data_IF_260530617568
#
_entry.id   IF_260530617568
#
_cell.length_a   1.000
_cell.length_b   1.000
_cell.length_c   1.000
_cell.angle_alpha   90.00
_cell.angle_beta   90.00
_cell.angle_gamma   90.00
#
_symmetry.space_group_name_H-M   'P 1'
#
loop_
_entity.id
_entity.type
_entity.pdbx_description
1 polymer ?
#
# COMPACT_ATOMS: atom_id res chain seq x y z
N UNK A 1 23.34 -3.56 12.02
CA UNK A 1 22.70 -3.26 12.54
C UNK A 1 20.71 -3.14 12.73
N UNK A 2 20.51 -3.67 13.49
CA UNK A 2 18.93 -3.27 13.63
C UNK A 2 18.22 -2.07 14.15
N UNK A 3 17.56 -1.78 13.11
CA UNK A 3 16.80 -0.53 13.64
C UNK A 3 16.09 -0.62 15.17
N UNK A 4 16.35 0.52 15.85
CA UNK A 4 15.39 0.42 16.72
C UNK A 4 13.95 0.48 16.50
N UNK A 5 13.31 -0.37 17.56
CA UNK A 5 11.83 -0.85 17.26
C UNK A 5 11.19 -0.06 17.17
N UNK A 6 10.48 -0.16 16.10
CA UNK A 6 8.98 0.70 15.87
C UNK A 6 8.01 0.20 16.59
N UNK A 7 7.59 1.16 18.00
CA UNK A 7 6.50 0.59 18.96
C UNK A 7 5.22 0.12 17.67
N UNK A 8 5.62 -1.21 17.45
CA UNK A 8 4.30 -2.16 16.14
C UNK A 8 3.08 -1.75 16.69
N UNK A 9 2.82 -2.29 17.81
CA UNK A 9 1.37 -2.44 18.52
C UNK A 9 1.20 -0.75 19.02
N UNK A 10 -0.16 -0.42 19.07
CA UNK A 10 -0.92 0.50 20.23
C UNK A 10 -0.99 -0.69 21.26
N UNK A 11 -1.29 0.27 22.76
CA UNK A 11 -1.52 -0.21 24.16
C UNK A 11 -2.74 -0.93 24.19
N UNK A 12 -3.86 -0.89 23.36
CA UNK A 12 -5.40 -1.21 23.22
C UNK A 12 -5.38 -2.74 21.84
N UNK A 13 -4.24 -2.58 21.56
CA UNK A 13 -3.73 -4.12 20.25
C UNK A 13 -3.04 -4.67 21.31
N UNK A 14 -1.96 -4.80 22.31
CA UNK A 14 -1.49 -5.16 23.19
C UNK A 14 -2.55 -6.11 24.13
N UNK A 15 -3.31 -4.99 24.60
CA UNK A 15 -4.39 -6.00 25.32
C UNK A 15 -5.18 -6.66 24.91
N UNK A 16 -5.75 -6.65 23.87
CA UNK A 16 -6.37 -7.27 23.03
C UNK A 16 -5.94 -8.44 22.39
N UNK A 17 -5.11 -8.58 22.16
CA UNK A 17 -3.91 -9.73 21.98
C UNK A 17 -3.54 -10.67 23.42
N UNK A 18 -3.20 -10.18 24.61
CA UNK A 18 -3.51 -10.49 25.77
C UNK A 18 -4.85 -11.18 26.06
N UNK A 19 -5.84 -10.73 25.89
CA UNK A 19 -7.11 -11.42 26.31
C UNK A 19 -7.34 -12.18 24.99
N UNK A 20 -6.36 -12.43 24.20
CA UNK A 20 -6.67 -14.14 22.74
C UNK A 20 -8.05 -13.42 21.70
N UNK A 21 -7.99 -11.80 21.94
CA UNK A 21 -8.68 -11.15 21.10
C UNK A 21 -8.08 -10.34 19.79
N UNK A 22 -7.51 -11.18 18.95
CA UNK A 22 -6.03 -11.20 18.09
C UNK A 22 -7.39 -10.86 16.37
N UNK A 23 -8.28 -11.29 16.18
CA UNK A 23 -8.96 -10.71 15.47
C UNK A 23 -9.21 -8.83 15.44
N UNK A 24 -9.61 -8.23 16.86
CA UNK A 24 -9.70 -7.26 17.25
C UNK A 24 -8.84 -6.51 17.18
N UNK A 25 -7.35 -7.13 17.81
CA UNK A 25 -6.15 -6.41 17.46
C UNK A 25 -5.77 -5.82 16.40
N UNK A 26 -5.73 -7.02 15.36
CA UNK A 26 -5.83 -6.96 13.96
C UNK A 26 -6.40 -5.49 13.20
N UNK A 27 -7.81 -5.46 13.73
CA UNK A 27 -8.32 -4.17 13.35
C UNK A 27 -8.15 -3.14 13.65
N UNK A 28 -7.59 -2.99 14.88
CA UNK A 28 -7.07 -1.84 14.87
C UNK A 28 -5.55 -1.43 14.72
N UNK A 29 -5.06 -2.33 14.23
CA UNK A 29 -3.73 -2.01 13.18
C UNK A 29 -3.66 -0.64 12.64
N UNK A 30 -5.03 -0.44 11.43
CA UNK A 30 -4.74 0.57 11.11
C UNK A 30 -4.98 1.91 11.14
N UNK A 31 -5.50 1.89 12.74
CA UNK A 31 -5.57 3.08 13.50
C UNK A 31 -4.22 3.16 14.20
N UNK A 32 -2.74 2.32 14.02
CA UNK A 32 -2.02 2.84 14.69
C UNK A 32 -1.07 2.56 14.08
N UNK A 33 -0.15 4.25 13.96
CA UNK A 33 0.90 4.74 12.98
C UNK A 33 1.83 5.06 14.03
N UNK A 34 3.35 4.38 14.00
CA UNK A 34 4.17 4.38 14.96
C UNK A 34 4.91 5.99 15.08
N UNK A 35 3.96 7.11 14.90
CA UNK A 35 5.04 8.27 14.58
C UNK A 35 3.83 9.56 15.12
N UNK A 36 4.42 10.63 15.92
CA UNK A 36 3.81 11.79 16.50
C UNK A 36 3.06 12.53 15.89
N UNK A 37 2.19 13.39 16.49
CA UNK A 37 0.93 14.25 15.33
C UNK A 37 2.04 14.94 14.27
N UNK A 38 2.85 15.77 14.47
CA UNK A 38 4.04 16.49 13.49
C UNK A 38 4.53 15.92 12.40
N UNK A 39 4.50 14.67 12.11
CA UNK A 39 4.94 14.15 11.55
C UNK A 39 4.28 14.00 10.06
N UNK A 40 4.47 14.29 8.98
CA UNK A 40 4.15 14.26 7.84
C UNK A 40 4.34 12.71 7.07
N UNK A 41 2.72 11.91 6.62
CA UNK A 41 2.58 10.72 6.51
C UNK A 41 1.76 10.71 4.91
N UNK A 42 3.12 9.46 4.20
CA UNK A 42 2.39 9.08 2.85
C UNK A 42 2.13 7.79 2.78
N UNK A 43 0.25 7.35 2.22
CA UNK A 43 0.00 6.64 1.83
C UNK A 43 -0.14 5.73 0.56
N UNK A 44 0.71 5.03 -0.22
CA UNK A 44 0.57 4.42 -0.82
C UNK A 44 -0.29 3.51 -1.17
N UNK A 45 -0.93 3.92 -2.86
CA UNK A 45 -1.82 2.75 -2.94
C UNK A 45 -2.92 3.29 -2.03
N UNK A 46 -3.69 4.42 -1.50
CA UNK A 46 -4.74 4.48 -0.76
C UNK A 46 -5.81 3.96 -0.95
N UNK A 47 -6.46 3.85 -2.00
CA UNK A 47 -7.64 3.43 -2.15
C UNK A 47 -8.77 3.98 -1.87
N UNK A 48 -9.88 3.70 -1.70
CA UNK A 48 -10.78 3.75 -1.16
C UNK A 48 -11.05 3.77 0.77
N UNK A 49 -10.12 2.88 1.10
CA UNK A 49 -10.17 3.45 2.64
C UNK A 49 -8.54 3.12 3.16
N UNK A 50 -8.23 4.86 2.94
CA UNK A 50 -6.57 4.65 3.54
C UNK A 50 -6.76 4.49 4.99
N UNK A 51 -5.44 4.60 5.46
CA UNK A 51 -5.20 4.68 6.95
C UNK A 51 -5.44 6.25 7.57
N UNK A 52 -6.06 6.33 8.57
CA UNK A 52 -6.37 7.84 8.34
C UNK A 52 -5.19 8.51 8.78
N UNK A 53 -4.22 8.05 9.84
CA UNK A 53 -3.35 8.51 9.67
C UNK A 53 -2.56 9.46 8.49
N UNK A 54 -2.80 8.82 7.28
CA UNK A 54 -2.01 9.55 6.39
C UNK A 54 -2.82 10.78 5.98
N UNK A 55 -1.57 12.06 5.70
CA UNK A 55 -1.52 13.33 5.35
C UNK A 55 -1.58 13.52 3.87
N UNK A 56 -0.95 12.54 3.09
CA UNK A 56 -1.48 12.60 1.75
C UNK A 56 -1.19 11.50 1.03
N UNK A 57 -2.05 11.27 -0.10
CA UNK A 57 -2.15 10.26 -0.59
C UNK A 57 -2.09 9.82 -2.06
N UNK A 58 -1.77 8.46 -2.17
CA UNK A 58 -1.12 8.11 -3.63
C UNK A 58 -1.46 6.91 -4.22
N UNK A 59 -2.23 7.08 -5.17
CA UNK A 59 -2.97 5.79 -6.00
C UNK A 59 -2.29 5.57 -7.50
N UNK A 60 -2.20 4.08 -8.30
CA UNK A 60 -2.35 4.86 -9.90
C UNK A 60 -3.64 4.98 -10.53
N UNK A 61 -4.57 5.12 -9.53
CA UNK A 61 -5.93 4.20 -10.93
C UNK A 61 -6.71 5.01 -9.72
N UNK A 62 -7.73 5.90 -10.79
CA UNK A 62 -9.09 6.15 -10.01
C UNK A 62 -9.75 4.90 -10.12
N UNK A 63 -9.84 4.15 -10.76
CA UNK A 63 -11.02 3.22 -10.56
C UNK A 63 -9.66 1.68 -10.67
N UNK A 64 -9.63 0.74 -10.43
CA UNK A 64 -9.32 -0.54 -10.62
C UNK A 64 -9.77 -1.79 -10.08
N UNK A 65 -9.42 -2.95 -10.81
CA UNK A 65 -10.07 -4.40 -10.11
C UNK A 65 -9.50 -4.87 -8.98
N UNK A 66 -8.46 -4.32 -8.80
CA UNK A 66 -7.28 -4.55 -7.47
C UNK A 66 -7.59 -4.11 -6.01
N UNK A 67 -8.64 -2.99 -6.28
CA UNK A 67 -9.33 -2.66 -5.46
C UNK A 67 -11.04 -2.96 -5.33
N UNK A 68 -11.53 -4.02 -6.19
CA UNK A 68 -12.83 -4.19 -6.64
C UNK A 68 -13.51 -3.21 -6.74
N UNK A 69 -12.91 -2.68 -7.48
CA UNK A 69 -13.80 -1.30 -8.17
C UNK A 69 -14.19 -0.45 -6.73
N UNK A 70 -14.09 -0.52 -5.50
CA UNK A 70 -14.31 0.45 -3.88
C UNK A 70 -13.91 2.69 -5.40
N UNK A 71 -14.54 3.21 -4.73
CA UNK A 71 -14.03 4.49 -5.35
C UNK A 71 -12.69 4.63 -5.00
N UNK A 72 -12.01 5.74 -5.49
CA UNK A 72 -10.59 6.50 -4.79
C UNK A 72 -10.94 7.35 -3.94
N UNK A 73 -10.57 7.56 -2.60
CA UNK A 73 -10.91 7.89 -1.64
C UNK A 73 -10.09 9.18 -1.37
N UNK A 74 -10.84 10.79 -1.98
CA UNK A 74 -9.70 11.87 -1.87
C UNK A 74 -10.14 12.92 -1.03
N UNK A 75 -10.23 12.68 0.45
CA UNK A 75 -10.82 13.62 1.30
C UNK A 75 -9.46 14.48 2.06
N UNK A 76 -8.50 14.08 1.57
CA UNK A 76 -7.30 15.30 1.56
C UNK A 76 -6.39 15.03 0.41
N UNK A 77 -5.07 15.85 0.46
CA UNK A 77 -4.37 15.69 -0.72
C UNK A 77 -3.86 14.26 -1.25
N UNK A 78 -4.01 14.52 -2.74
CA UNK A 78 -4.05 13.10 -3.53
C UNK A 78 -3.26 13.42 -4.69
N UNK A 79 -2.81 12.57 -5.38
CA UNK A 79 -1.99 12.30 -6.73
C UNK A 79 -2.30 10.91 -6.99
N UNK A 80 -2.55 11.19 -8.24
CA UNK A 80 -1.87 10.04 -9.50
C UNK A 80 -0.53 9.88 -9.78
N UNK A 81 -0.43 8.41 -9.40
CA UNK A 81 1.38 8.37 -10.14
C UNK A 81 1.23 6.64 -9.41
N UNK A 82 2.45 5.81 -10.24
CA UNK A 82 2.91 4.46 -10.12
C UNK A 82 3.87 4.48 -8.88
N UNK A 83 3.71 3.53 -8.11
CA UNK A 83 4.43 3.16 -6.84
C UNK A 83 5.88 3.35 -7.27
N UNK A 84 6.40 2.81 -8.33
CA UNK A 84 7.87 2.47 -8.79
C UNK A 84 8.64 4.23 -9.32
N UNK A 85 7.85 5.19 -9.63
CA UNK A 85 8.01 6.32 -9.91
C UNK A 85 7.12 7.45 -9.08
N UNK A 86 7.32 7.35 -7.72
CA UNK A 86 6.69 8.56 -7.04
C UNK A 86 6.67 10.20 -7.30
N UNK A 87 5.99 10.82 -7.21
CA UNK A 87 6.38 12.68 -7.81
C UNK A 87 6.28 13.34 -6.75
N UNK A 88 7.32 12.86 -5.58
CA UNK A 88 7.32 13.70 -4.45
C UNK A 88 9.10 13.69 -3.95
N UNK A 89 9.75 14.76 -3.86
CA UNK A 89 11.06 15.32 -3.22
C UNK A 89 11.22 14.59 -2.40
N UNK A 90 13.00 14.15 -1.96
CA UNK A 90 13.35 13.01 -1.44
C UNK A 90 13.38 13.62 -0.12
N UNK A 91 13.09 12.35 0.88
CA UNK A 91 12.69 12.51 2.02
C UNK A 91 12.09 13.60 2.53
N UNK A 92 10.93 13.92 1.49
CA UNK A 92 10.08 14.58 2.05
C UNK A 92 9.03 14.33 3.57
N UNK A 93 8.76 12.82 3.69
CA UNK A 93 7.60 11.98 4.21
C UNK A 93 8.53 11.46 5.37
N UNK A 94 8.34 11.83 6.73
CA UNK A 94 8.62 11.38 7.61
C UNK A 94 8.08 10.02 8.32
N UNK A 95 7.23 9.55 7.79
CA UNK A 95 6.79 8.01 7.47
C UNK A 95 6.09 7.39 5.90
N UNK A 96 6.18 6.33 5.55
CA UNK A 96 5.70 6.20 4.21
C UNK A 96 4.59 4.92 4.54
N UNK A 97 3.54 4.66 4.46
CA UNK A 97 2.67 3.72 4.30
C UNK A 97 2.68 2.59 2.93
N UNK A 98 2.83 1.47 2.48
CA UNK A 98 2.12 0.73 1.92
C UNK A 98 1.44 -0.34 2.38
N UNK A 99 0.52 -1.01 2.43
CA UNK A 99 -0.44 -2.00 2.63
C UNK A 99 -1.25 -2.57 1.39
N UNK A 100 -0.36 -3.57 1.22
CA UNK A 100 -1.67 -4.29 0.26
C UNK A 100 -1.19 -3.85 -1.18
N UNK A 101 0.15 -3.66 -1.43
CA UNK A 101 0.71 -2.89 -2.83
C UNK A 101 1.46 -3.31 -3.27
N UNK A 102 2.75 -3.47 -2.39
CA UNK A 102 3.78 -4.49 -3.30
C UNK A 102 3.74 -5.61 -3.68
N UNK A 103 3.03 -6.30 -3.56
CA UNK A 103 2.93 -8.28 -3.93
C UNK A 103 1.96 -7.35 -5.75
N UNK A 104 1.72 -6.33 -5.93
CA UNK A 104 1.24 -6.10 -7.42
C UNK A 104 2.45 -5.18 -8.07
N UNK A 105 3.37 -5.00 -7.30
CA UNK A 105 4.45 -4.70 -8.21
C UNK A 105 5.21 -4.98 -9.29
N UNK A 106 5.54 -5.11 -10.22
CA UNK A 106 6.39 -5.69 -11.22
C UNK A 106 8.02 -5.57 -11.05
N UNK A 107 8.28 -4.14 -10.56
CA UNK A 107 9.33 -4.60 -10.57
C UNK A 107 9.79 -3.98 -9.23
N UNK A 108 10.17 -5.03 -8.11
CA UNK A 108 10.01 -5.16 -6.59
C UNK A 108 11.41 -3.62 -6.28
N UNK A 109 12.29 -3.88 -7.04
CA UNK A 109 13.19 -3.26 -6.77
C UNK A 109 13.04 -1.49 -6.86
N UNK A 110 12.98 -0.93 -8.13
CA UNK A 110 12.41 0.31 -7.99
C UNK A 110 11.40 0.86 -7.14
N UNK A 111 9.75 -0.27 -6.89
CA UNK A 111 8.94 0.19 -6.20
C UNK A 111 9.83 0.83 -4.43
N UNK A 112 10.70 -0.23 -4.03
CA UNK A 112 11.24 -0.33 -2.93
C UNK A 112 11.80 0.69 -2.43
N UNK A 113 12.91 1.18 -4.05
CA UNK A 113 14.10 2.19 -4.04
C UNK A 113 12.92 3.79 -3.84
N UNK A 114 12.11 3.96 -4.46
CA UNK A 114 11.10 5.28 -4.05
C UNK A 114 10.44 5.23 -3.00
N UNK A 115 10.03 3.89 -2.14
CA UNK A 115 9.48 3.89 -0.94
C UNK A 115 10.70 4.74 0.21
N UNK A 116 11.61 4.18 0.15
CA UNK A 116 12.87 4.81 0.22
C UNK A 116 13.71 5.97 0.25
N UNK A 117 13.60 6.39 -0.79
CA UNK A 117 13.65 7.80 -1.48
C UNK A 117 12.92 8.89 -0.96
N UNK A 118 11.84 9.00 -1.04
CA UNK A 118 10.91 9.79 -0.60
C UNK A 118 10.57 9.90 0.95
N UNK A 119 10.86 8.65 1.56
CA UNK A 119 10.22 8.68 2.95
C UNK A 119 11.66 8.30 3.91
N UNK A 120 11.53 8.95 5.15
CA UNK A 120 12.42 8.62 6.27
C UNK A 120 12.65 7.18 7.01
N UNK A 121 11.20 6.73 7.09
CA UNK A 121 10.78 5.66 7.56
C UNK A 121 9.46 5.14 6.91
N UNK A 122 9.31 4.10 7.35
CA UNK A 122 7.86 3.21 6.88
C UNK A 122 7.51 2.12 6.95
N UNK A 123 6.51 1.92 6.71
CA UNK A 123 5.40 0.42 7.06
C UNK A 123 5.03 -0.13 5.58
N UNK A 124 5.22 -1.46 5.68
CA UNK A 124 4.78 -2.55 4.44
C UNK A 124 4.28 -3.44 5.02
N UNK A 125 3.28 -3.54 4.27
CA UNK A 125 1.99 -4.93 4.68
C UNK A 125 1.89 -5.58 3.17
N UNK A 126 1.66 -6.65 3.46
CA UNK A 126 1.25 -7.70 2.24
C UNK A 126 0.89 -9.40 3.03
N UNK A 127 -0.31 -9.94 2.40
CA UNK A 127 0.03 -11.14 2.55
C UNK A 127 1.73 -11.84 2.72
N UNK A 128 1.42 -12.67 3.70
CA UNK A 128 2.70 -13.71 3.88
C UNK A 128 2.96 -14.53 2.68
N UNK A 129 4.44 -15.00 1.83
CA UNK A 129 4.61 -15.63 1.33
C UNK A 129 4.09 -16.87 0.94
N UNK A 130 3.72 -17.28 2.38
CA UNK A 130 2.56 -18.84 1.99
C UNK A 130 1.56 -18.83 2.29
N UNK A 131 0.86 -17.69 2.59
CA UNK A 131 -0.54 -17.49 2.16
C UNK A 131 -0.54 -16.91 0.91
N UNK A 132 -0.10 -16.15 0.52
CA UNK A 132 -0.25 -15.92 -0.98
C UNK A 132 0.09 -17.09 -2.21
N UNK A 133 1.05 -18.22 -1.95
CA UNK A 133 1.62 -19.68 -2.67
C UNK A 133 0.36 -20.06 -2.44
N UNK A 134 -0.72 -20.75 -1.23
CA UNK A 134 -1.62 -21.51 -1.24
C UNK A 134 -2.87 -21.40 -1.41
N UNK A 135 -2.85 -19.95 -1.69
CA UNK A 135 -4.46 -19.02 -1.64
C UNK A 135 -3.77 -17.61 -2.54
N UNK A 136 -3.73 -18.12 -4.24
CA UNK A 136 -3.52 -16.63 -4.72
C UNK A 136 -4.59 -15.94 -5.19
N UNK A 137 -4.10 -14.53 -5.74
CA UNK A 137 -4.70 -13.91 -5.84
C UNK A 137 -4.14 -13.20 -7.40
N UNK A 138 -5.23 -13.49 -8.27
CA UNK A 138 -5.29 -13.07 -9.91
C UNK A 138 -4.18 -11.63 -10.10
N UNK A 139 -4.58 -10.71 -9.60
CA UNK A 139 -3.16 -9.23 -9.57
C UNK A 139 -1.74 -9.44 -8.81
N UNK A 140 -2.03 -10.54 -8.07
CA UNK A 140 -0.80 -10.48 -6.97
C UNK A 140 0.64 -11.00 -8.10
N UNK A 141 1.75 -10.16 -8.33
CA UNK A 141 2.98 -10.60 -9.14
C UNK A 141 4.01 -11.20 -8.16
N UNK A 142 4.08 -10.55 -6.49
CA UNK A 142 5.02 -11.61 -5.94
C UNK A 142 4.49 -12.37 -4.56
N UNK A 143 5.30 -12.82 -4.56
CA UNK A 143 5.30 -13.59 -2.71
C UNK A 143 6.50 -12.61 -2.18
N UNK A 144 6.00 -12.06 -0.76
CA UNK A 144 6.70 -11.63 -0.02
C UNK A 144 6.75 -12.08 1.23
N UNK A 145 8.04 -12.25 1.74
CA UNK A 145 7.74 -12.39 3.36
C UNK A 145 9.11 -11.72 4.40
N UNK A 146 9.01 -12.23 5.74
CA UNK A 146 10.23 -11.39 6.24
C UNK A 146 10.95 -12.18 6.81
N UNK A 147 12.38 -12.13 6.93
CA UNK A 147 13.45 -13.69 7.31
C UNK A 147 14.15 -13.03 7.74
N UNK A 148 14.88 -13.10 9.35
CA UNK A 148 15.98 -12.38 9.81
C UNK A 148 16.02 -10.99 9.75
N UNK A 149 15.17 -10.34 9.64
CA UNK A 149 14.58 -9.02 9.17
C UNK A 149 14.80 -8.46 8.33
N UNK A 150 15.03 -8.90 7.04
CA UNK A 150 14.90 -8.94 5.84
C UNK A 150 13.88 -9.14 4.74
N UNK A 151 13.32 -8.21 3.93
CA UNK A 151 12.25 -8.51 3.01
C UNK A 151 13.05 -9.68 1.82
N UNK A 152 12.05 -10.68 1.92
CA UNK A 152 12.26 -12.05 0.85
C UNK A 152 11.91 -11.86 -0.44
N UNK A 153 11.61 -11.57 -1.41
CA UNK A 153 10.69 -11.50 -2.39
C UNK A 153 10.71 -12.26 -3.81
N UNK A 154 9.74 -13.36 -3.65
CA UNK A 154 10.05 -14.02 -5.41
C UNK A 154 8.85 -13.01 -6.31
N UNK A 155 9.21 -13.60 -7.30
CA UNK A 155 8.52 -12.87 -8.42
C UNK A 155 7.86 -14.07 -8.79
N UNK A 156 6.34 -14.25 -9.13
CA UNK A 156 5.95 -15.01 -9.45
C UNK A 156 5.66 -15.29 -11.08
N UNK A 157 6.35 -16.35 -12.26
CA UNK A 157 5.69 -16.65 -13.04
C UNK A 157 4.70 -15.84 -13.90
N UNK A 158 3.77 -16.29 -13.30
CA UNK A 158 2.25 -16.32 -13.67
C UNK A 158 1.27 -16.30 -12.00
N UNK A 159 -0.13 -16.28 -12.30
CA UNK A 159 -0.71 -15.77 -11.26
C UNK A 159 -1.00 -17.03 -9.92
N UNK A 160 -0.90 -17.97 -10.80
CA UNK A 160 -0.29 -19.12 -9.59
C UNK A 160 1.13 -19.82 -9.80
N UNK A 161 1.55 -19.72 -9.46
CA UNK A 161 2.76 -20.28 -8.61
C UNK A 161 2.85 -22.11 -8.50
N UNK A 162 1.97 -22.64 -7.67
CA UNK A 162 1.46 -24.23 -7.87
C UNK A 162 0.36 -24.71 -8.15
N UNK A 163 -0.23 -24.73 -8.93
CA UNK A 163 -1.76 -24.80 -9.35
C UNK A 163 -2.11 -26.45 -8.50
N UNK A 164 -1.31 -27.70 -8.71
CA UNK A 164 -1.47 -28.54 -7.93
C UNK A 164 -2.06 -28.56 -6.63
N UNK A 165 -1.16 -27.85 -6.16
CA UNK A 165 -1.05 -27.50 -4.75
C UNK A 165 -2.04 -26.53 -3.84
N UNK A 166 -2.14 -25.82 -5.05
CA UNK A 166 -3.76 -24.93 -4.61
C UNK A 166 -4.90 -25.56 -4.82
N UNK A 167 -4.96 -26.62 -6.22
CA UNK A 167 -6.18 -27.59 -6.32
C UNK A 167 -6.43 -28.26 -4.78
N UNK A 168 -5.11 -28.88 -4.57
CA UNK A 168 -5.72 -29.91 -3.03
C UNK A 168 -5.82 -29.61 -1.83
N UNK A 169 -5.35 -27.66 -2.13
CA UNK A 169 -5.99 -26.80 -0.53
C UNK A 169 -7.10 -26.19 -0.75
N UNK A 170 -8.13 -26.11 -1.54
CA UNK A 170 -8.98 -25.78 -2.39
C UNK A 170 -10.33 -27.09 -2.08
N UNK A 171 -9.69 -28.13 -2.33
CA UNK A 171 -10.93 -29.59 -2.49
C UNK A 171 -10.61 -29.58 -0.80
N UNK A 172 -9.83 -29.14 -0.07
CA UNK A 172 -9.73 -29.88 1.31
C UNK A 172 -9.29 -29.03 2.44
N UNK A 173 -9.18 -27.90 2.60
CA UNK A 173 -8.46 -27.33 3.47
C UNK A 173 -9.06 -25.91 3.84
N UNK A 174 -9.06 -25.23 2.27
CA UNK A 174 -9.60 -23.64 1.85
C UNK A 174 -10.84 -23.16 3.19
N UNK A 175 -11.78 -23.86 3.29
CA UNK A 175 -12.79 -23.72 3.64
C UNK A 175 -12.80 -23.27 5.70
N UNK A 176 -11.79 -24.27 6.16
CA UNK A 176 -11.28 -24.48 7.14
C UNK A 176 -10.25 -23.31 7.40
N UNK A 177 -9.43 -23.19 6.91
CA UNK A 177 -8.48 -21.92 7.04
C UNK A 177 -8.94 -20.63 6.40
N UNK A 178 -9.79 -20.61 5.70
CA UNK A 178 -10.44 -19.20 5.49
C UNK A 178 -11.46 -18.80 6.87
N UNK A 179 -12.61 -19.79 6.87
CA UNK A 179 -13.42 -19.77 7.81
C UNK A 179 -12.98 -19.11 9.40
N UNK A 180 -12.15 -20.66 9.57
CA UNK A 180 -11.93 -20.50 11.19
C UNK A 180 -10.11 -19.91 11.31
N UNK A 181 -9.22 -20.16 11.03
CA UNK A 181 -7.65 -20.14 11.37
C UNK A 181 -7.47 -18.66 10.95
N UNK A 182 -7.77 -18.16 9.90
CA UNK A 182 -7.04 -16.99 9.25
C UNK A 182 -8.00 -15.71 10.11
N UNK A 183 -9.43 -15.99 10.17
CA UNK A 183 -10.16 -14.80 10.72
C UNK A 183 -9.46 -14.85 12.48
N UNK A 184 -9.39 -16.17 13.39
CA UNK A 184 -8.82 -15.87 14.14
C UNK A 184 -7.08 -15.61 14.51
N UNK A 185 -6.65 -16.30 13.92
CA UNK A 185 -5.24 -15.52 13.70
C UNK A 185 -4.19 -14.57 12.30
N UNK A 186 -4.90 -13.75 11.91
CA UNK A 186 -4.56 -13.05 11.32
C UNK A 186 -2.93 -12.66 11.03
N UNK A 187 -2.47 -12.15 12.13
CA UNK A 187 -0.83 -12.13 12.25
C UNK A 187 -0.03 -12.73 11.25
N UNK A 188 -0.76 -14.41 11.61
CA UNK A 188 0.56 -15.46 11.40
C UNK A 188 -0.12 -15.57 9.19
N UNK A 189 -0.68 -14.91 8.78
CA UNK A 189 -1.18 -14.75 7.05
C UNK A 189 -0.66 -13.55 6.48
N UNK A 190 0.09 -12.60 7.23
CA UNK A 190 0.44 -11.16 7.01
C UNK A 190 1.93 -10.77 6.95
N UNK A 191 2.60 -10.33 6.25
CA UNK A 191 4.23 -9.96 6.55
C UNK A 191 3.80 -8.31 7.02
N UNK A 192 4.69 -7.89 8.03
CA UNK A 192 4.56 -6.85 8.74
C UNK A 192 5.88 -6.61 8.93
N UNK A 193 6.54 -5.48 8.01
CA UNK A 193 8.18 -4.39 8.00
C UNK A 193 8.00 -3.34 8.11
N UNK A 194 8.34 -3.08 8.97
CA UNK A 194 8.92 -1.67 10.14
C UNK A 194 10.06 -1.09 9.51
N UNK A 195 10.20 -0.10 8.86
CA UNK A 195 12.20 0.55 7.95
C UNK A 195 11.90 2.01 8.96
N UNK A 196 13.74 2.10 9.00
CA UNK A 196 13.75 3.66 9.23
C UNK A 196 15.32 3.35 8.45
N UNK A 197 15.38 4.77 7.44
CA UNK A 197 16.61 5.08 7.14
C UNK A 197 16.99 3.82 5.45
N UNK A 198 16.76 2.96 5.80
CA UNK A 198 16.90 1.82 4.83
C UNK A 198 16.04 0.64 4.62
N UNK A 199 15.51 -0.31 3.60
CA UNK A 199 14.43 -0.93 3.54
C UNK A 199 16.29 -2.50 2.87
N UNK A 200 16.02 -3.40 3.77
CA UNK A 200 16.26 -4.48 3.50
C UNK A 200 15.76 -5.50 2.67
N UNK A 201 15.99 -5.28 1.67
CA UNK A 201 15.46 -6.97 0.64
C UNK A 201 16.11 -7.72 0.05
N UNK A 202 15.87 -8.65 -0.34
CA UNK A 202 16.14 -9.37 -1.80
C UNK A 202 15.43 -10.03 -2.69
N UNK A 203 15.45 -9.82 -3.74
CA UNK A 203 14.99 -11.20 -4.72
C UNK A 203 15.74 -12.05 -5.03
N UNK A 204 14.40 -13.37 -4.63
CA UNK A 204 15.20 -14.27 -4.55
C UNK A 204 15.24 -15.49 -6.44
N UNK A 205 15.17 -14.59 -7.10
CA UNK A 205 14.96 -15.18 -8.67
C UNK A 205 14.60 -13.70 -9.42
N UNK A 206 15.51 -13.00 -9.45
CA UNK A 206 15.82 -11.94 -10.14
C UNK A 206 15.66 -11.52 -11.42
N UNK A 207 15.63 -13.02 -12.50
CA UNK A 207 15.43 -13.15 -13.71
C UNK A 207 14.03 -13.36 -14.20
N UNK A 208 12.85 -13.84 -12.92
CA UNK A 208 11.54 -13.92 -13.46
C UNK A 208 10.92 -12.78 -13.82
N UNK A 209 10.33 -13.31 -14.90
CA UNK A 209 9.45 -11.76 -15.21
C UNK A 209 7.95 -11.79 -14.27
N UNK A 210 7.83 -10.78 -13.82
CA UNK A 210 6.77 -10.76 -13.08
C UNK A 210 5.55 -9.50 -14.09
N UNK A 211 6.07 -8.84 -14.81
CA UNK A 211 5.31 -7.95 -15.77
C UNK A 211 4.10 -8.79 -16.72
N UNK A 212 3.36 -10.11 -16.36
CA UNK A 212 2.46 -10.63 -17.08
C UNK A 212 1.61 -9.75 -17.09
N UNK A 213 0.33 -10.16 -17.65
CA UNK A 213 -1.71 -9.79 -17.43
C UNK A 213 -1.88 -10.56 -16.25
N UNK A 214 -2.87 -9.93 -15.71
CA UNK A 214 -3.86 -10.55 -14.81
C UNK A 214 -4.70 -11.47 -16.38
N UNK A 215 -5.35 -12.61 -15.26
CA UNK A 215 -5.93 -13.33 -16.32
C UNK A 215 -7.45 -12.46 -15.98
N UNK A 216 -8.53 -12.49 -17.44
CA UNK A 216 -9.62 -11.81 -17.50
C UNK A 216 -10.86 -12.50 -16.04
N UNK A 217 -11.30 -11.44 -15.72
CA UNK A 217 -12.73 -11.79 -14.97
C UNK A 217 -13.61 -12.04 -16.29
N UNK A 218 -14.63 -13.10 -15.51
CA UNK A 218 -16.00 -13.26 -16.07
C UNK A 218 -16.96 -12.13 -15.41
N UNK A 219 -16.92 -12.08 -14.15
CA UNK A 219 -17.70 -11.23 -13.10
C UNK A 219 -16.87 -9.52 -12.84
N UNK A 220 -17.67 -8.63 -12.74
CA UNK A 220 -17.56 -7.98 -12.19
C UNK A 220 -18.25 -8.15 -10.79
N UNK A 221 -17.14 -7.99 -9.66
CA UNK A 221 -17.96 -8.64 -8.46
C UNK A 221 -17.97 -6.62 -8.11
N UNK A 222 -19.22 -6.52 -7.88
CA UNK A 222 -19.00 -5.55 -7.41
C UNK A 222 -18.83 -5.24 -6.16
N UNK A 223 -18.11 -3.99 -5.69
CA UNK A 223 -17.93 -3.74 -4.18
C UNK A 223 -19.35 -2.93 -3.14
N UNK A 224 -19.63 -4.40 -2.84
CA UNK A 224 -21.10 -4.55 -1.70
C UNK A 224 -20.47 -4.04 -0.43
N UNK A 225 -19.96 -3.07 0.36
CA UNK A 225 -19.75 -3.26 1.49
C UNK A 225 -21.29 -3.00 2.63
N UNK A 226 -21.04 -3.45 3.59
CA UNK A 226 -22.21 -3.09 4.77
C UNK A 226 -22.14 -1.91 5.57
N UNK A 227 -23.51 -1.42 4.97
CA UNK A 227 -23.52 -0.15 5.50
C UNK A 227 -23.62 0.47 6.74
N UNK A 228 -23.45 -0.38 7.70
CA UNK A 228 -23.27 -0.09 8.98
C UNK A 228 -21.83 -0.03 9.47
N UNK A 229 -20.66 -1.05 8.76
CA UNK A 229 -19.61 -1.01 8.46
C UNK A 229 -18.84 -0.21 7.76
N UNK A 230 -19.63 0.26 6.73
CA UNK A 230 -19.23 1.89 6.01
C UNK A 230 -19.67 3.17 6.73
N UNK A 231 -20.75 3.34 7.95
CA UNK A 231 -20.68 3.92 8.47
C UNK A 231 -19.52 3.79 9.91
N UNK A 232 -19.36 2.86 10.28
CA UNK A 232 -18.14 3.15 11.45
C UNK A 232 -16.80 3.57 10.83
N UNK A 233 -16.40 2.54 9.43
CA UNK A 233 -15.21 3.25 8.89
C UNK A 233 -15.37 4.60 8.22
N UNK A 234 -16.41 5.11 8.47
CA UNK A 234 -16.62 6.81 7.92
C UNK A 234 -16.08 7.66 9.45
N UNK A 235 -16.95 6.95 10.62
CA UNK A 235 -16.58 7.74 11.98
C UNK A 235 -15.02 7.20 12.33
N UNK A 236 -14.35 6.43 12.38
CA UNK A 236 -13.19 6.22 12.36
C UNK A 236 -12.38 7.16 11.23
N UNK A 237 -12.45 7.24 10.38
CA UNK A 237 -11.92 8.09 9.22
C UNK A 237 -12.12 9.28 9.69
N UNK A 238 -13.20 9.89 10.04
CA UNK A 238 -13.48 11.47 10.59
C UNK A 238 -12.59 11.42 11.94
N UNK A 239 -12.50 10.55 13.06
CA UNK A 239 -12.24 10.72 14.55
C UNK A 239 -10.18 10.67 14.35
N UNK A 240 -9.76 9.85 13.37
CA UNK A 240 -8.54 9.31 14.03
C UNK A 240 -7.89 10.14 12.63
N UNK A 241 -8.26 11.04 11.68
CA UNK A 241 -7.46 11.65 10.65
C UNK A 241 -7.10 13.24 11.10
N UNK A 242 -6.15 13.42 10.70
CA UNK A 242 -5.95 14.96 10.90
C UNK A 242 -6.10 16.11 9.75
N UNK A 243 -7.64 16.27 9.59
CA UNK A 243 -8.41 16.48 8.79
C UNK A 243 -7.98 18.37 8.68
N UNK A 244 -7.74 19.27 9.40
CA UNK A 244 -7.81 20.59 10.14
C UNK A 244 -6.14 20.74 9.11
N UNK A 245 -4.85 19.75 9.59
CA UNK A 245 -3.95 19.53 8.92
C UNK A 245 -3.63 19.86 7.83
N UNK A 246 -4.24 18.37 6.79
CA UNK A 246 -4.84 18.03 5.95
C UNK A 246 -4.94 19.08 4.58
N UNK A 247 -5.79 19.64 5.31
CA UNK A 247 -6.82 21.15 4.11
C UNK A 247 -5.87 21.87 3.83
N UNK A 248 -4.37 22.23 4.85
CA UNK A 248 -3.56 23.29 5.07
C UNK A 248 -2.74 23.01 4.22
N UNK A 249 -2.60 21.40 4.00
CA UNK A 249 -1.13 21.43 3.28
C UNK A 249 -0.99 21.38 1.65
N UNK A 250 -0.03 22.43 1.58
CA UNK A 250 0.50 22.61 0.08
C UNK A 250 1.43 21.43 -0.11
N UNK A 251 0.30 21.10 -1.49
CA UNK A 251 0.79 19.57 -1.68
C UNK A 251 2.41 19.65 -3.08
N UNK A 252 1.91 20.62 -3.87
CA UNK A 252 2.27 21.36 -4.22
C UNK A 252 3.92 21.89 -4.19
N UNK A 253 4.03 21.79 -3.25
CA UNK A 253 5.96 22.03 -2.49
C UNK A 253 6.26 20.61 -2.51
N UNK A 254 5.55 19.86 -2.42
CA UNK A 254 5.81 18.64 -1.64
C UNK A 254 6.78 17.68 -3.29
N UNK A 255 5.85 17.97 -4.40
CA UNK A 255 6.22 17.33 -5.73
C UNK A 255 7.48 17.62 -6.32
N UNK A 256 7.63 16.75 -7.12
CA UNK A 256 8.56 16.81 -8.59
C UNK A 256 8.41 16.29 -9.50
N UNK A 257 9.01 16.85 -10.20
CA UNK A 257 8.63 16.42 -11.86
C UNK A 257 8.83 14.59 -12.34
N UNK A 258 8.02 14.28 -12.54
CA UNK A 258 8.27 12.61 -12.36
C UNK A 258 9.18 11.88 -13.85
N UNK A 259 9.26 13.14 -14.74
CA UNK A 259 9.86 12.98 -15.56
C UNK A 259 11.45 13.06 -16.12
N UNK A 260 11.58 14.57 -15.49
CA UNK A 260 13.34 15.10 -15.02
C UNK A 260 13.61 14.83 -13.84
N UNK A 261 12.98 14.15 -12.84
CA UNK A 261 13.15 14.12 -11.46
C UNK A 261 13.76 15.36 -10.77
N UNK A 262 13.95 16.29 -11.28
CA UNK A 262 15.03 17.34 -10.89
C UNK A 262 13.66 18.75 -10.70
N UNK A 263 12.65 18.75 -12.02
CA UNK A 263 12.02 20.07 -12.30
C UNK A 263 11.11 20.25 -11.07
N UNK A 264 10.73 21.63 -10.25
CA UNK A 264 9.70 22.06 -9.66
C UNK A 264 8.68 21.65 -10.65
N UNK A 265 7.21 21.58 -10.38
CA UNK A 265 5.40 21.74 -11.21
C UNK A 265 5.24 22.82 -10.64
N UNK A 266 4.43 23.54 -11.55
CA UNK A 266 4.05 24.69 -11.43
C UNK A 266 2.28 24.25 -12.02
N UNK A 267 1.40 25.15 -11.35
CA UNK A 267 0.09 24.40 -11.42
C UNK A 267 -0.57 25.57 -12.55
N UNK A 268 -1.06 25.24 -13.69
CA UNK A 268 -2.03 25.82 -14.67
C UNK A 268 -2.77 25.63 -14.79
N UNK A 269 -3.96 26.23 -13.92
CA UNK A 269 -5.80 26.01 -14.13
C UNK A 269 -5.28 24.55 -12.74
N UNK A 270 -6.15 23.30 -13.66
CA UNK A 270 -6.28 22.27 -13.39
C UNK A 270 -4.89 21.18 -13.64
N UNK A 271 -4.36 22.05 -14.16
CA UNK A 271 -2.98 20.84 -14.88
C UNK A 271 -1.79 21.41 -14.31
N UNK A 272 -0.82 20.46 -14.41
CA UNK A 272 0.45 20.58 -13.77
C UNK A 272 1.37 20.52 -14.64
N UNK A 273 2.49 21.55 -14.56
CA UNK A 273 3.66 21.89 -16.13
C UNK A 273 4.91 21.88 -15.21
N UNK A 274 5.83 21.02 -15.61
CA UNK A 274 7.48 20.83 -15.09
C UNK A 274 8.27 22.31 -15.84
N UNK A 275 8.43 23.13 -14.77
CA UNK A 275 9.24 24.20 -15.54
C UNK A 275 10.54 23.74 -16.19
N UNK A 276 11.46 22.95 -15.96
CA UNK A 276 12.63 22.84 -16.58
C UNK A 276 12.96 21.53 -17.77
N UNK A 277 11.78 20.99 -17.90
CA UNK A 277 11.85 19.82 -19.32
C UNK A 277 10.02 20.86 -19.67
N UNK A 278 9.46 21.33 -19.52
CA UNK A 278 7.73 22.03 -20.42
C UNK A 278 7.21 20.66 -20.74
N UNK A 279 7.18 19.48 -19.14
CA UNK A 279 6.67 18.12 -19.76
C UNK A 279 5.02 19.03 -18.46
N UNK A 280 4.08 18.46 -19.36
CA UNK A 280 2.95 18.52 -18.65
C UNK A 280 2.26 17.27 -18.19
N UNK A 281 1.38 17.74 -17.16
CA UNK A 281 0.63 16.39 -16.34
C UNK A 281 -0.77 17.05 -16.33
N UNK A 282 -1.48 16.15 -16.80
CA UNK A 282 -3.39 16.17 -16.40
C UNK A 282 -3.99 16.18 -15.44
N UNK A 283 -4.68 16.74 -14.96
CA UNK A 283 -5.16 16.42 -13.76
C UNK A 283 -7.00 15.38 -14.22
N UNK A 284 -7.16 14.37 -13.40
CA UNK A 284 -8.28 13.63 -13.62
C UNK A 284 -8.96 13.51 -12.61
N UNK A 285 -10.35 14.73 -12.56
CA UNK A 285 -11.56 14.86 -11.76
C UNK A 285 -10.87 15.49 -10.62
N UNK A 286 -9.69 16.57 -10.55
CA UNK A 286 -9.55 17.50 -10.09
C UNK A 286 -8.13 17.00 -9.63
N UNK A 287 -7.81 15.81 -9.49
CA UNK A 287 -6.56 15.08 -8.87
C UNK A 287 -5.65 15.22 -9.90
N UNK A 288 -4.03 16.10 -9.57
CA UNK A 288 -3.56 15.92 -10.64
C UNK A 288 -2.76 14.49 -10.71
N UNK A 289 -2.40 14.15 -11.83
CA UNK A 289 -2.20 13.06 -12.88
C UNK A 289 -0.19 12.88 -13.36
N UNK A 290 0.48 12.27 -12.47
CA UNK A 290 1.53 12.33 -12.43
C UNK A 290 2.74 11.17 -12.80
N UNK A 291 2.34 10.76 -14.00
CA UNK A 291 2.42 9.22 -14.02
C UNK A 291 3.76 9.29 -15.52
N UNK A 292 4.62 8.84 -15.03
CA UNK A 292 5.97 8.61 -16.03
C UNK A 292 4.82 8.36 -17.67
N UNK A 293 6.01 8.70 -18.79
CA UNK A 293 5.50 8.29 -20.22
C UNK A 293 5.39 6.76 -19.49
N UNK A 294 4.62 5.89 -20.50
CA UNK A 294 5.38 4.57 -21.27
C UNK A 294 6.43 4.62 -21.71
#
# INVERSE_FOLDING_TARGET
>A
MRNPPFEELSSAQKMLKRMGLKSWAWSLRRLHCPVGPEALVLEVGSGGNPLPRANVLVDAYVSTRERHWAPLRTDRPTVLAVGENLPFKDKTFDFVIACHVLEHSSDPDQFLSELQRVGKAGYIETPDAFMERINPYRDHRLEVTVRDGELVIRKKAAWVAEPETVELYEHRVKRLLTRKVMPRDPDEFHMRYYWRDRIQWRVVNPNTDAGWSPPASETRDEYKQNSIRRALTESMQWLYSQKKRNASLDVLSLLRCPSCLKGDLRRERDDMSCSPCAKGFPSEGGIPCLMPRP
#
